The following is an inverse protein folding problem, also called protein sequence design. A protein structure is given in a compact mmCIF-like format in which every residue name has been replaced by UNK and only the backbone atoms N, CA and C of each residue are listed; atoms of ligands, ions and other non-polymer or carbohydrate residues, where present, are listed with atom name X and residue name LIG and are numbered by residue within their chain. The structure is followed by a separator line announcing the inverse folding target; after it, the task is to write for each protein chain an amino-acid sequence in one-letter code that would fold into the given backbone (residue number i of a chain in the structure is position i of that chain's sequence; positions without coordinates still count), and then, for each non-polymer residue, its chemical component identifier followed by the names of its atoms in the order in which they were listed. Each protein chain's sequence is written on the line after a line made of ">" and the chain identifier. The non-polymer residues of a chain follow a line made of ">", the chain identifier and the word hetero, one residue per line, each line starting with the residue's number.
data_IF_410641403040
#
_entry.id   IF_410641403040
#
_cell.length_a   1.000
_cell.length_b   1.000
_cell.length_c   1.000
_cell.angle_alpha   90.00
_cell.angle_beta   90.00
_cell.angle_gamma   90.00
#
_symmetry.space_group_name_H-M   'P 1'
#
loop_
_entity.id
_entity.type
_entity.pdbx_description
1 polymer ?
#
# COMPACT_ATOMS: atom_id res chain seq x y z
N UNK A 1 1.75 -9.75 -17.11
CA UNK A 1 0.77 -8.87 -16.83
C UNK A 1 0.10 -9.03 -16.05
N UNK A 2 0.17 -8.14 -14.81
CA UNK A 2 -0.57 -7.80 -13.52
C UNK A 2 -2.15 -8.93 -13.38
N UNK A 3 -2.52 -9.54 -12.65
CA UNK A 3 -3.06 -10.28 -12.23
C UNK A 3 -4.42 -8.73 -11.92
N UNK A 4 -6.08 -9.24 -12.11
CA UNK A 4 -7.30 -8.44 -11.59
C UNK A 4 -6.78 -8.14 -10.11
N UNK A 5 -6.65 -9.46 -9.30
CA UNK A 5 -6.59 -9.32 -7.75
C UNK A 5 -5.20 -8.51 -7.73
N UNK A 6 -4.36 -8.59 -8.13
CA UNK A 6 -2.64 -8.24 -8.12
C UNK A 6 -2.83 -6.20 -8.41
N UNK A 7 -3.46 -6.22 -9.37
CA UNK A 7 -4.23 -4.78 -9.06
C UNK A 7 -4.89 -3.98 -8.18
N UNK A 8 -5.95 -5.05 -7.94
CA UNK A 8 -6.99 -4.15 -7.09
C UNK A 8 -5.59 -3.86 -5.55
N UNK A 9 -5.13 -4.46 -5.15
CA UNK A 9 -3.99 -4.51 -4.46
C UNK A 9 -3.63 -3.31 -3.82
N UNK A 10 -3.08 -2.40 -5.13
CA UNK A 10 -2.95 -1.25 -5.53
C UNK A 10 -3.57 0.05 -4.92
N UNK A 11 -4.82 -0.30 -5.33
CA UNK A 11 -6.02 0.65 -5.21
C UNK A 11 -6.26 0.45 -3.95
N UNK A 12 -6.62 -0.62 -3.18
CA UNK A 12 -6.84 -0.48 -1.89
C UNK A 12 -6.20 -0.37 -0.53
N UNK A 13 -4.53 -0.85 -1.14
CA UNK A 13 -4.01 -0.18 -0.62
C UNK A 13 -2.56 0.58 -0.22
N UNK A 14 -3.12 1.64 -0.68
CA UNK A 14 -2.00 2.67 -1.42
C UNK A 14 -2.11 3.68 0.40
N UNK A 15 -0.55 4.01 -0.31
CA UNK A 15 0.49 4.45 1.23
C UNK A 15 1.18 2.88 1.97
N UNK A 16 0.42 1.47 1.25
CA UNK A 16 1.21 0.46 2.21
C UNK A 16 2.54 -0.59 1.57
N UNK A 17 2.97 -0.68 2.54
CA UNK A 17 3.99 -1.23 1.67
C UNK A 17 3.23 -3.04 1.02
N UNK A 18 3.60 -3.20 -0.54
CA UNK A 18 3.29 -4.50 -0.86
C UNK A 18 4.01 -5.43 -0.67
N UNK A 19 4.21 -6.72 -0.03
CA UNK A 19 5.27 -8.23 -0.49
C UNK A 19 4.69 -8.59 -1.71
N UNK A 20 6.36 -8.78 -2.46
CA UNK A 20 5.44 -9.75 -3.56
C UNK A 20 6.06 -10.69 -4.01
N UNK A 21 5.79 -11.59 -4.73
CA UNK A 21 6.50 -12.84 -5.50
C UNK A 21 6.34 -13.22 -6.53
N UNK A 22 7.57 -13.13 -7.14
CA UNK A 22 7.82 -12.81 -8.94
C UNK A 22 7.49 -15.00 -9.36
N UNK A 23 7.21 -15.44 -10.34
CA UNK A 23 7.37 -16.87 -10.89
C UNK A 23 8.70 -16.16 -11.81
N UNK A 24 9.82 -17.00 -11.76
CA UNK A 24 10.98 -16.43 -12.24
C UNK A 24 10.86 -17.15 -13.93
N UNK A 25 9.53 -18.26 -14.21
CA UNK A 25 9.53 -18.70 -15.37
C UNK A 25 8.20 -17.80 -15.91
N UNK A 26 7.44 -17.66 -15.23
CA UNK A 26 5.85 -17.57 -15.49
C UNK A 26 5.97 -16.50 -15.50
N UNK A 27 6.40 -15.53 -14.98
CA UNK A 27 6.61 -14.14 -14.48
C UNK A 27 5.24 -13.50 -13.95
N UNK A 28 4.33 -14.66 -13.08
CA UNK A 28 3.37 -14.37 -12.43
C UNK A 28 3.72 -13.44 -11.43
N UNK A 29 2.76 -12.46 -10.64
CA UNK A 29 3.10 -11.61 -9.58
C UNK A 29 2.02 -11.99 -8.80
N UNK A 30 2.13 -12.48 -7.62
CA UNK A 30 1.55 -12.29 -6.31
C UNK A 30 2.07 -11.39 -5.47
N UNK A 31 1.08 -10.66 -4.66
CA UNK A 31 0.91 -9.45 -3.83
C UNK A 31 -0.08 -9.62 -2.56
N UNK A 32 0.71 -9.20 -1.72
CA UNK A 32 -0.28 -9.13 -0.55
C UNK A 32 -0.03 -7.67 0.64
N UNK A 33 -0.37 -7.16 1.35
CA UNK A 33 -0.31 -6.07 2.09
C UNK A 33 0.46 -6.21 3.24
N UNK A 34 1.56 -5.51 3.61
CA UNK A 34 2.25 -5.91 5.12
C UNK A 34 1.44 -5.48 6.10
N UNK A 35 1.12 -5.82 7.04
CA UNK A 35 0.74 -5.17 8.40
C UNK A 35 1.80 -3.73 8.64
N UNK A 36 1.25 -3.06 9.05
CA UNK A 36 1.53 -1.79 9.52
C UNK A 36 1.59 -1.31 10.44
N UNK A 37 2.37 -0.87 11.21
CA UNK A 37 3.47 -0.79 11.38
C UNK A 37 4.01 -2.03 11.51
N UNK A 38 5.12 -2.25 10.98
CA UNK A 38 5.63 -3.86 10.57
C UNK A 38 5.85 -4.55 12.20
N UNK A 39 5.54 -5.62 12.33
CA UNK A 39 5.09 -6.40 13.73
C UNK A 39 6.46 -7.89 13.46
N UNK A 40 7.21 -8.05 14.47
CA UNK A 40 7.55 -9.24 14.81
C UNK A 40 6.36 -10.37 15.59
N UNK A 41 5.45 -11.46 15.30
CA UNK A 41 4.80 -12.71 15.92
C UNK A 41 5.28 -13.55 15.96
N UNK A 42 4.85 -13.91 17.42
CA UNK A 42 4.79 -15.24 17.77
C UNK A 42 3.64 -16.17 17.30
N UNK A 43 3.19 -16.98 16.55
CA UNK A 43 2.60 -18.09 16.29
C UNK A 43 2.26 -19.59 16.62
N UNK A 44 1.49 -19.82 17.44
CA UNK A 44 1.23 -21.25 17.90
C UNK A 44 1.15 -22.09 16.11
N UNK A 45 0.98 -23.32 16.47
CA UNK A 45 0.89 -24.39 15.71
C UNK A 45 -0.49 -23.77 14.46
N UNK A 46 -1.51 -23.75 14.72
CA UNK A 46 -3.08 -22.86 14.37
C UNK A 46 -2.65 -22.11 13.51
N UNK A 47 -1.34 -21.17 13.79
CA UNK A 47 -1.27 -20.20 12.93
C UNK A 47 -1.79 -18.83 13.47
N UNK A 48 -2.24 -19.05 14.97
CA UNK A 48 -2.67 -17.87 16.13
C UNK A 48 -1.59 -17.27 16.34
N UNK A 49 -1.79 -15.71 16.20
CA UNK A 49 -1.10 -15.02 17.01
C UNK A 49 -0.88 -14.91 18.43
N UNK A 50 0.10 -15.44 19.30
CA UNK A 50 -0.01 -15.59 20.89
C UNK A 50 0.83 -14.34 21.73
N UNK A 51 1.77 -13.61 20.61
CA UNK A 51 2.65 -12.51 21.54
C UNK A 51 3.34 -11.75 19.59
N UNK A 52 3.98 -11.06 20.41
CA UNK A 52 5.32 -10.44 19.66
C UNK A 52 5.09 -9.10 19.82
N UNK A 53 5.89 -7.81 18.90
CA UNK A 53 6.03 -6.79 19.53
C UNK A 53 6.39 -5.80 18.39
N UNK A 54 5.91 -4.84 17.74
CA UNK A 54 6.47 -3.52 16.56
C UNK A 54 7.53 -3.25 16.75
N UNK A 55 7.92 -3.70 15.30
CA UNK A 55 9.39 -3.43 15.23
C UNK A 55 9.48 -1.65 14.42
N UNK A 56 10.27 -1.07 15.50
CA UNK A 56 10.53 0.15 15.89
C UNK A 56 11.78 0.33 15.45
N UNK A 57 12.41 1.02 14.70
CA UNK A 57 13.74 2.07 14.06
C UNK A 57 14.53 1.72 15.51
N UNK A 58 14.17 2.12 16.69
CA UNK A 58 15.14 2.30 17.81
C UNK A 58 15.61 1.04 18.34
N UNK A 59 15.00 -0.45 17.82
CA UNK A 59 15.62 -1.68 18.31
C UNK A 59 16.63 -1.77 17.39
N UNK A 60 16.87 -1.09 16.32
CA UNK A 60 18.71 -1.53 15.48
C UNK A 60 17.98 -3.01 14.55
N UNK A 61 18.90 -3.30 14.33
CA UNK A 61 19.25 -4.80 13.20
C UNK A 61 18.62 -6.09 14.00
N UNK A 62 18.72 -6.20 15.12
CA UNK A 62 18.43 -7.16 15.87
C UNK A 62 17.02 -7.52 15.94
N UNK A 63 16.76 -8.15 15.34
CA UNK A 63 15.40 -8.99 14.61
C UNK A 63 14.96 -9.71 15.58
N UNK A 64 15.67 -10.22 16.98
CA UNK A 64 14.95 -10.37 18.28
C UNK A 64 15.68 -9.76 19.53
N UNK A 65 15.20 -8.60 19.33
CA UNK A 65 15.76 -7.51 20.80
C UNK A 65 15.85 -8.98 22.11
N UNK A 66 16.13 -8.57 22.95
CA UNK A 66 15.50 -8.78 24.49
C UNK A 66 14.95 -8.15 24.83
N UNK A 67 14.16 -8.53 25.75
CA UNK A 67 12.56 -8.71 26.29
C UNK A 67 12.34 -7.30 26.65
N UNK A 68 13.31 -7.39 27.99
CA UNK A 68 13.23 -6.15 28.42
C UNK A 68 13.97 -4.64 27.91
N UNK A 69 14.11 -4.48 26.51
CA UNK A 69 14.71 -3.38 25.97
C UNK A 69 13.04 -3.39 24.89
N UNK A 70 12.33 -4.08 24.30
CA UNK A 70 10.76 -4.22 24.03
C UNK A 70 10.17 -3.69 24.92
N UNK A 71 9.82 -4.24 26.09
CA UNK A 71 9.11 -3.78 27.02
C UNK A 71 9.63 -2.18 27.78
N UNK A 72 10.79 -2.09 28.01
CA UNK A 72 11.47 -0.59 27.69
C UNK A 72 10.55 0.22 27.19
N UNK A 73 10.49 0.70 25.69
CA UNK A 73 10.38 0.74 24.74
C UNK A 73 8.51 0.77 24.24
N UNK A 74 7.56 0.01 25.19
CA UNK A 74 6.41 0.07 25.37
C UNK A 74 5.82 -1.04 23.70
N UNK A 75 7.03 -2.01 23.01
CA UNK A 75 6.64 -1.85 21.76
C UNK A 75 5.69 -3.66 22.01
N UNK A 76 5.53 -4.07 22.89
CA UNK A 76 4.82 -5.60 23.17
C UNK A 76 3.59 -5.10 22.53
N UNK A 77 3.13 -6.08 21.80
CA UNK A 77 1.50 -6.32 21.46
C UNK A 77 0.61 -6.48 23.03
N UNK A 78 -0.19 -5.47 22.85
CA UNK A 78 -1.34 -5.78 23.92
C UNK A 78 -2.62 -6.79 23.20
N UNK A 79 -3.60 -7.74 24.55
CA UNK A 79 -4.13 -8.14 23.80
C UNK A 79 -5.28 -7.43 22.55
N UNK A 80 -5.56 -6.23 22.84
CA UNK A 80 -5.79 -5.72 21.61
C UNK A 80 -5.69 -5.72 20.35
N UNK A 81 -4.49 -5.47 20.25
CA UNK A 81 -3.33 -5.80 19.17
C UNK A 81 -3.18 -6.92 18.42
N UNK A 82 -3.31 -7.90 18.94
CA UNK A 82 -3.28 -9.18 18.65
C UNK A 82 -4.31 -9.71 17.97
N UNK A 83 -5.69 -9.45 19.18
CA UNK A 83 -7.12 -9.64 18.07
C UNK A 83 -6.75 -8.63 16.67
N UNK A 84 -6.64 -7.56 16.63
CA UNK A 84 -6.54 -6.69 15.54
C UNK A 84 -6.06 -7.30 14.36
N UNK A 85 -4.81 -7.70 14.76
CA UNK A 85 -3.42 -8.64 14.05
C UNK A 85 -4.10 -9.96 13.46
N UNK A 86 -4.97 -11.12 14.32
CA UNK A 86 -5.46 -12.02 13.43
C UNK A 86 -6.83 -11.70 13.04
N UNK A 87 -7.16 -10.75 12.71
CA UNK A 87 -8.12 -10.24 11.54
C UNK A 87 -7.83 -9.94 10.50
N UNK A 88 -6.30 -8.96 10.46
CA UNK A 88 -5.31 -8.89 9.31
C UNK A 88 -4.87 -9.99 8.88
N UNK A 89 -4.34 -11.06 9.21
CA UNK A 89 -3.87 -12.37 9.20
C UNK A 89 -5.17 -13.41 8.51
N UNK A 90 -6.20 -12.98 8.74
CA UNK A 90 -7.66 -13.50 8.26
C UNK A 90 -7.92 -12.60 6.67
N UNK A 91 -7.56 -11.54 6.66
CA UNK A 91 -7.61 -10.95 5.64
C UNK A 91 -6.03 -10.97 4.45
N UNK A 92 -5.65 -12.10 4.32
CA UNK A 92 -4.59 -12.34 3.48
C UNK A 92 -3.31 -10.78 4.34
N UNK A 93 -3.38 -10.88 4.95
CA UNK A 93 -2.49 -9.44 5.42
C UNK A 93 -1.39 -10.21 5.67
N UNK A 94 0.27 -9.56 5.94
CA UNK A 94 1.60 -10.40 5.65
C UNK A 94 1.93 -9.59 6.85
N UNK A 95 2.18 -10.46 8.27
CA UNK A 95 3.85 -9.62 8.82
C UNK A 95 4.80 -9.54 8.52
N UNK A 96 5.69 -8.98 8.80
CA UNK A 96 7.11 -8.75 9.10
C UNK A 96 7.85 -9.70 8.92
N UNK A 97 7.68 -10.48 10.23
CA UNK A 97 8.73 -11.17 10.43
C UNK A 97 7.31 -12.38 11.24
N UNK A 98 8.00 -13.90 11.43
CA UNK A 98 6.77 -14.70 12.27
C UNK A 98 8.12 -15.91 12.78
N UNK A 99 7.99 -15.66 14.24
CA UNK A 99 8.40 -17.00 15.13
C UNK A 99 7.14 -18.35 14.91
N UNK A 100 8.07 -19.53 14.62
CA UNK A 100 7.16 -20.41 14.50
C UNK A 100 7.73 -21.36 15.12
N UNK A 101 7.79 -21.98 16.16
CA UNK A 101 8.60 -23.08 16.65
C UNK A 101 9.90 -22.02 16.99
N UNK A 102 11.33 -23.10 16.54
CA UNK A 102 12.39 -22.66 16.35
C UNK A 102 12.98 -21.93 14.79
N UNK A 103 11.82 -21.57 14.32
CA UNK A 103 12.16 -21.02 12.62
C UNK A 103 11.52 -19.54 12.85
N UNK A 104 12.41 -19.32 12.16
CA UNK A 104 12.03 -17.53 12.07
C UNK A 104 11.91 -17.18 10.65
N UNK A 105 10.51 -16.94 10.32
CA UNK A 105 9.76 -17.21 8.68
C UNK A 105 9.82 -15.14 8.24
N UNK A 106 10.18 -14.74 7.40
CA UNK A 106 10.03 -13.28 6.46
C UNK A 106 8.87 -13.53 5.96
N UNK A 107 8.64 -12.29 5.76
CA UNK A 107 7.31 -11.74 5.25
C UNK A 107 6.85 -12.99 3.54
N UNK A 108 8.37 -12.65 3.27
CA UNK A 108 8.11 -13.63 1.82
C UNK A 108 7.60 -14.58 2.15
N UNK A 109 8.45 -15.45 2.59
CA UNK A 109 7.67 -17.20 2.96
C UNK A 109 6.86 -17.21 3.60
N UNK A 110 6.01 -16.32 4.67
CA UNK A 110 5.34 -16.20 5.03
C UNK A 110 4.14 -16.25 3.96
N UNK A 111 3.98 -14.85 2.94
CA UNK A 111 3.35 -15.28 1.59
C UNK A 111 3.17 -16.16 0.97
N UNK A 112 4.72 -16.49 0.42
CA UNK A 112 4.31 -17.82 -0.17
C UNK A 112 4.35 -18.94 0.02
N UNK A 113 3.68 -19.27 1.55
CA UNK A 113 3.35 -20.71 2.30
C UNK A 113 1.92 -20.40 2.11
N UNK A 114 1.61 -18.86 1.72
CA UNK A 114 -0.40 -19.10 1.86
C UNK A 114 -0.67 -18.78 0.77
N UNK A 115 -0.26 -18.29 -0.57
CA UNK A 115 -0.59 -18.82 -1.73
C UNK A 115 0.48 -19.27 -2.91
N UNK A 116 1.21 -20.00 -2.60
CA UNK A 116 1.93 -20.92 -3.74
C UNK A 116 2.23 -22.35 -3.09
N UNK A 117 1.41 -22.74 -2.59
CA UNK A 117 1.88 -24.03 -2.04
C UNK A 117 1.79 -25.08 -3.13
N UNK A 118 1.33 -25.17 -4.15
CA UNK A 118 1.45 -26.35 -5.06
C UNK A 118 2.58 -25.95 -5.96
N UNK A 119 4.03 -25.22 -5.65
CA UNK A 119 4.99 -24.45 -6.58
C UNK A 119 6.10 -24.51 -6.01
N UNK A 120 7.52 -24.84 -5.96
CA UNK A 120 8.59 -24.58 -5.12
C UNK A 120 9.61 -23.22 -5.12
N UNK A 121 9.82 -23.31 -3.83
CA UNK A 121 10.17 -21.89 -3.45
C UNK A 121 11.58 -22.08 -4.24
N UNK A 122 12.22 -22.12 -4.94
CA UNK A 122 13.32 -21.79 -5.85
C UNK A 122 13.00 -21.47 -7.20
N UNK A 123 11.68 -21.26 -7.27
CA UNK A 123 10.73 -20.84 -8.71
C UNK A 123 10.60 -19.64 -8.61
N UNK A 124 10.23 -18.68 -7.44
CA UNK A 124 9.90 -17.61 -6.91
C UNK A 124 11.08 -16.62 -6.47
N UNK A 125 11.16 -15.64 -7.05
CA UNK A 125 11.71 -14.70 -6.41
C UNK A 125 11.29 -13.43 -5.67
N UNK A 126 11.88 -12.66 -4.86
CA UNK A 126 11.22 -11.94 -3.54
C UNK A 126 11.29 -10.74 -3.71
N UNK A 127 10.05 -9.36 -3.70
CA UNK A 127 10.52 -8.19 -3.71
C UNK A 127 9.09 -7.13 -2.87
N UNK A 128 9.41 -6.29 -2.37
CA UNK A 128 8.35 -4.97 -2.16
C UNK A 128 8.07 -4.20 -2.94
N UNK A 129 6.80 -3.68 -2.66
CA UNK A 129 6.66 -2.56 -3.75
C UNK A 129 5.45 -1.36 -2.94
N UNK A 130 5.61 -0.40 -3.09
CA UNK A 130 4.78 0.54 -2.43
C UNK A 130 3.99 1.79 -2.98
N UNK A 131 3.21 1.98 -3.55
CA UNK A 131 2.39 3.42 -4.10
C UNK A 131 2.68 4.10 -3.04
N UNK A 132 3.15 5.38 -3.26
CA UNK A 132 2.90 6.23 -2.12
C UNK A 132 1.67 7.21 -2.38
N UNK A 133 1.69 8.25 -1.25
CA UNK A 133 0.71 8.97 -1.28
C UNK A 133 0.65 9.87 -2.54
N UNK A 134 1.75 10.64 -2.45
CA UNK A 134 2.07 10.87 -4.19
C UNK A 134 1.94 10.59 -5.97
N UNK A 135 1.46 8.92 -5.48
CA UNK A 135 1.51 8.14 -6.59
C UNK A 135 2.78 7.37 -7.34
N UNK A 136 3.89 7.92 -6.68
CA UNK A 136 5.08 6.96 -7.06
C UNK A 136 5.22 5.81 -6.61
N UNK A 137 5.83 4.50 -7.25
CA UNK A 137 6.06 3.48 -7.47
C UNK A 137 7.38 3.30 -6.76
N UNK A 138 7.57 2.94 -5.12
CA UNK A 138 9.09 2.55 -4.71
C UNK A 138 9.01 1.31 -4.43
N UNK A 139 9.99 0.52 -5.02
CA UNK A 139 10.75 -0.76 -4.84
C UNK A 139 11.92 -1.22 -4.23
N UNK A 140 11.63 -2.45 -3.78
CA UNK A 140 12.71 -2.81 -2.64
C UNK A 140 12.76 -4.79 -2.98
N UNK A 141 14.13 -4.61 -3.69
CA UNK A 141 14.04 -6.06 -4.75
C UNK A 141 15.38 -6.83 -3.80
N UNK A 142 15.20 -6.90 -2.60
CA UNK A 142 16.40 -7.75 -1.72
C UNK A 142 15.20 -8.80 -0.91
N UNK A 143 15.22 -10.01 -0.78
CA UNK A 143 15.04 -11.07 -0.39
C UNK A 143 15.80 -12.18 -0.23
N UNK A 144 16.48 -12.36 1.31
CA UNK A 144 17.38 -13.78 1.63
C UNK A 144 16.83 -14.99 1.44
N UNK A 145 15.65 -15.07 1.48
CA UNK A 145 15.04 -16.14 1.25
C UNK A 145 14.34 -16.81 -0.02
N UNK A 146 14.37 -15.92 -0.89
CA UNK A 146 14.09 -16.07 -2.54
C UNK A 146 15.29 -16.00 -3.61
N UNK A 147 16.02 -14.78 -3.39
CA UNK A 147 17.19 -14.71 -4.17
C UNK A 147 18.55 -14.90 -4.10
N UNK A 148 18.33 -15.74 -3.56
CA UNK A 148 19.76 -16.49 -2.75
C UNK A 148 19.94 -17.22 -3.64
N UNK A 149 21.36 -17.79 -4.19
CA UNK A 149 21.53 -19.05 -4.62
C UNK A 149 20.94 -20.25 -4.39
N UNK A 150 20.84 -20.99 -4.92
CA UNK A 150 20.67 -22.29 -4.44
C UNK A 150 21.89 -23.09 -3.62
N UNK A 151 21.76 -23.19 -2.31
CA UNK A 151 22.63 -24.31 -1.52
C UNK A 151 23.23 -22.85 -0.72
N UNK A 152 23.23 -21.78 -0.65
CA UNK A 152 23.59 -20.76 0.32
C UNK A 152 22.43 -19.24 0.89
N UNK A 153 22.19 -19.20 1.60
CA UNK A 153 21.82 -17.53 2.37
C UNK A 153 22.85 -16.43 1.85
N UNK A 154 21.98 -15.90 1.31
CA UNK A 154 23.16 -14.57 1.25
C UNK A 154 22.08 -13.14 1.93
N UNK A 155 22.33 -12.60 3.09
CA UNK A 155 21.90 -11.57 3.37
C UNK A 155 21.44 -10.81 2.45
N UNK A 156 20.94 -10.13 2.34
CA UNK A 156 19.92 -8.93 1.40
C UNK A 156 19.99 -9.30 0.13
N UNK A 157 19.76 -10.47 -0.46
CA UNK A 157 20.28 -10.96 -1.82
C UNK A 157 18.95 -10.38 -2.76
N UNK A 158 19.79 -10.31 -4.19
CA UNK A 158 18.79 -8.88 -4.95
C UNK A 158 18.33 -9.87 -5.82
N UNK A 159 16.92 -9.56 -6.20
CA UNK A 159 16.12 -10.16 -7.46
C UNK A 159 17.13 -10.16 -8.41
N UNK A 160 17.21 -10.78 -9.92
CA UNK A 160 18.14 -10.67 -10.75
C UNK A 160 17.71 -9.48 -11.23
N UNK A 161 18.18 -8.68 -11.89
CA UNK A 161 17.78 -7.36 -13.06
C UNK A 161 16.68 -7.36 -14.02
N UNK A 162 16.58 -8.60 -14.90
CA UNK A 162 15.68 -9.59 -15.95
C UNK A 162 13.96 -8.94 -15.45
N UNK A 163 14.59 -9.80 -14.33
CA UNK A 163 12.82 -9.85 -13.16
C UNK A 163 12.88 -8.50 -12.32
N UNK A 164 13.47 -7.97 -12.19
CA UNK A 164 13.38 -6.52 -11.84
C UNK A 164 12.96 -5.27 -12.57
N UNK A 165 12.70 -5.81 -13.90
CA UNK A 165 12.72 -5.10 -15.26
C UNK A 165 11.07 -5.30 -14.72
N UNK A 166 10.69 -7.00 -15.32
CA UNK A 166 9.27 -7.33 -15.43
C UNK A 166 8.70 -7.22 -14.44
N UNK A 167 8.71 -6.98 -13.26
CA UNK A 167 8.56 -6.30 -11.95
C UNK A 167 8.01 -5.09 -12.57
N UNK A 168 9.23 -3.84 -12.57
CA UNK A 168 8.67 -2.42 -12.76
C UNK A 168 7.74 -2.31 -14.10
N UNK A 169 7.98 -3.05 -14.86
CA UNK A 169 6.59 -2.84 -16.20
C UNK A 169 5.14 -3.66 -15.79
N UNK A 170 5.54 -4.33 -15.22
CA UNK A 170 4.35 -5.27 -14.41
C UNK A 170 2.93 -4.10 -13.73
N UNK A 171 4.06 -3.30 -12.60
CA UNK A 171 3.94 -2.53 -11.36
C UNK A 171 3.34 -1.43 -12.65
N UNK A 172 4.26 -1.01 -13.27
CA UNK A 172 3.76 0.55 -14.04
C UNK A 172 2.84 0.61 -14.92
N UNK A 173 2.31 -0.12 -15.49
CA UNK A 173 0.83 -0.07 -16.18
C UNK A 173 -0.17 -0.78 -15.39
N UNK A 174 0.12 -0.54 -14.15
CA UNK A 174 -1.04 -0.52 -12.81
C UNK A 174 -1.49 0.77 -12.52
N UNK A 175 0.25 1.57 -12.11
CA UNK A 175 -0.02 2.75 -11.87
C UNK A 175 -0.78 4.09 -12.69
N UNK A 176 -0.26 3.79 -14.53
CA UNK A 176 -1.55 4.17 -15.50
C UNK A 176 -2.61 3.85 -15.15
N UNK A 177 -3.14 2.81 -15.10
CA UNK A 177 -4.66 2.51 -15.15
C UNK A 177 -5.27 2.86 -14.08
N UNK A 178 -4.72 3.15 -12.80
CA UNK A 178 -5.48 3.48 -11.63
C UNK A 178 -5.32 4.98 -12.09
N UNK A 179 -4.81 5.84 -12.39
CA UNK A 179 -4.36 7.31 -12.79
C UNK A 179 -5.82 7.84 -13.54
N UNK A 180 -5.79 7.04 -14.85
CA UNK A 180 -7.15 7.15 -15.78
C UNK A 180 -7.89 7.01 -15.13
N UNK A 181 -8.63 5.76 -14.02
CA UNK A 181 -9.45 5.61 -13.35
C UNK A 181 -10.12 6.75 -12.56
N UNK A 182 -9.26 7.37 -11.92
CA UNK A 182 -9.40 8.43 -10.86
C UNK A 182 -10.03 9.79 -11.89
N UNK A 183 -9.07 10.23 -12.87
CA UNK A 183 -9.31 11.68 -14.07
C UNK A 183 -10.60 10.98 -14.51
N UNK A 184 -11.43 9.92 -14.67
CA UNK A 184 -12.73 9.60 -15.28
C UNK A 184 -14.07 9.45 -14.11
N UNK A 185 -13.51 9.54 -12.73
CA UNK A 185 -14.47 9.85 -11.65
C UNK A 185 -14.52 11.09 -11.19
N UNK A 186 -13.60 12.03 -11.90
CA UNK A 186 -13.38 13.75 -11.39
C UNK A 186 -15.22 13.88 -12.02
N UNK A 187 -15.92 14.70 -11.66
CA UNK A 187 -17.19 14.70 -12.72
C UNK A 187 -16.65 15.21 -13.69
N UNK A 188 -17.01 15.62 -14.93
CA UNK A 188 -16.94 16.41 -15.85
C UNK A 188 -17.59 17.35 -15.08
N UNK A 189 -17.91 18.26 -14.83
CA UNK A 189 -18.53 19.44 -14.66
C UNK A 189 -18.85 19.81 -16.15
N UNK A 190 -20.24 19.63 -16.48
CA UNK A 190 -20.58 19.75 -17.90
C UNK A 190 -20.86 21.80 -17.86
N UNK A 191 -20.09 21.97 -18.01
CA UNK A 191 -20.05 23.31 -18.81
C UNK A 191 -20.41 23.38 -20.79
N UNK A 192 -21.71 22.61 -20.45
CA UNK A 192 -22.64 23.18 -21.64
C UNK A 192 -22.86 24.39 -21.68
N UNK A 193 -22.13 25.47 -21.71
CA UNK A 193 -22.83 26.73 -22.08
C UNK A 193 -23.83 26.18 -23.61
N UNK A 194 -25.20 26.00 -23.60
CA UNK A 194 -25.90 25.98 -24.80
C UNK A 194 -26.58 27.31 -24.74
N UNK A 195 -25.61 27.90 -25.66
CA UNK A 195 -26.57 29.23 -26.32
C UNK A 195 -27.62 29.01 -26.29
N UNK A 196 -28.42 30.03 -25.63
CA UNK A 196 -29.91 30.32 -25.58
C UNK A 196 -29.96 31.60 -26.63
N UNK A 197 -30.16 31.45 -27.36
CA UNK A 197 -30.20 32.86 -28.67
C UNK A 197 -31.93 33.38 -28.55
N UNK A 198 -32.05 35.36 -28.66
CA UNK A 198 -33.40 35.63 -28.53
C UNK A 198 -33.79 36.71 -28.05
N UNK A 199 -34.01 38.04 -28.14
CA UNK A 199 -34.07 38.81 -29.42
C UNK A 199 -33.40 40.00 -29.41
N UNK A 200 -33.14 40.67 -30.49
CA UNK A 200 -33.13 42.45 -30.68
C UNK A 200 -33.99 43.02 -29.92
N UNK A 201 -33.75 44.50 -28.72
CA UNK A 201 -34.11 45.94 -29.24
C UNK A 201 -32.87 46.91 -29.29
N UNK A 202 -33.10 47.31 -30.38
CA UNK A 202 -33.05 48.43 -30.21
C UNK A 202 -32.96 49.71 -29.69
N UNK A 203 -32.29 50.79 -30.29
CA UNK A 203 -32.00 51.98 -28.32
C UNK A 203 -32.97 53.12 -28.93
N UNK A 204 -33.07 54.14 -27.83
CA UNK A 204 -33.79 55.11 -27.86
C UNK A 204 -34.43 55.32 -26.83
N UNK A 205 -35.06 56.32 -25.93
CA UNK A 205 -35.10 57.62 -25.51
C UNK A 205 -35.29 57.97 -23.86
N UNK A 206 -34.43 58.65 -23.56
CA UNK A 206 -34.80 60.33 -22.42
C UNK A 206 -36.01 59.83 -21.55
N UNK A 207 -35.22 59.67 -20.44
CA UNK A 207 -35.08 61.15 -19.43
C UNK A 207 -34.91 60.84 -18.54
N UNK A 208 -33.74 61.93 -17.97
CA UNK A 208 -33.12 62.24 -16.36
C UNK A 208 -34.19 62.76 -15.47
N UNK A 209 -33.74 63.11 -14.37
CA UNK A 209 -33.73 62.13 -13.12
C UNK A 209 -34.45 63.13 -12.06
N UNK A 210 -34.36 62.38 -10.62
CA UNK A 210 -34.80 63.16 -9.28
C UNK A 210 -34.57 61.83 -7.89
N UNK A 211 -33.29 62.76 -7.48
CA UNK A 211 -33.44 63.27 -6.16
C UNK A 211 -33.18 62.18 -5.23
N UNK A 212 -31.98 61.67 -4.59
CA UNK A 212 -31.76 62.11 -2.82
C UNK A 212 -32.93 61.96 -2.18
N UNK A 213 -32.72 60.85 -1.40
CA UNK A 213 -33.35 60.81 0.01
C UNK A 213 -32.03 60.59 0.88
N UNK A 214 -31.18 60.81 1.79
CA UNK A 214 -29.84 60.43 2.85
C UNK A 214 -31.14 59.83 4.00
N UNK A 215 -30.33 59.06 4.65
CA UNK A 215 -29.83 58.25 6.01
C UNK A 215 -29.15 57.43 6.10
N UNK A 216 -27.86 57.87 6.98
CA UNK A 216 -26.74 56.89 7.28
C UNK A 216 -27.27 56.02 8.76
N UNK A 217 -26.47 55.76 9.74
CA UNK A 217 -26.01 54.20 9.98
C UNK A 217 -26.61 54.17 11.49
N UNK A 218 -26.15 53.20 11.86
CA UNK A 218 -25.82 52.36 13.16
C UNK A 218 -25.20 51.38 13.74
N UNK A 219 -24.16 51.10 14.33
CA UNK A 219 -23.82 50.14 15.33
C UNK A 219 -23.87 49.90 16.10
N UNK A 220 -23.61 48.93 16.58
CA UNK A 220 -23.48 48.18 18.07
C UNK A 220 -24.61 47.14 18.44
N UNK A 221 -23.96 45.96 19.23
CA UNK A 221 -23.20 45.78 19.65
C UNK A 221 -22.95 44.19 19.46
#
# INVERSE_FOLDING_TARGET
>A
MLSKHAKEMFTKHKGTTLVGLINKTTKEIILAPCIEPKVYLQINEKGEVRGGYWLDPGLGDNLTPPKEKVKELGLLLTRRDLDKINSLLGQNFVPRFVAKKKELISSHEYLFNQQCKSTKKPDWGGFSVMLDTSGKLNYSFSSSSFNSPPGRKVKRAQLSTDLQDEVKKQCSSCKVEIMLLKENLLPRDVFFKKESSKPNLKPDEVFEPMKKIRSAPEKGS
#
